data_IF_758962301110
#
_entry.id   IF_758962301110
#
_cell.length_a   1.000
_cell.length_b   1.000
_cell.length_c   1.000
_cell.angle_alpha   90.00
_cell.angle_beta   90.00
_cell.angle_gamma   90.00
#
_symmetry.space_group_name_H-M   'P 1'
#
loop_
_entity.id
_entity.type
_entity.pdbx_description
1 polymer ?
#
# COMPACT_ATOMS: atom_id res chain seq x y z
N UNK A 1 12.56 5.57 -11.33
CA UNK A 1 12.35 4.52 -12.36
C UNK A 1 13.16 3.01 -11.49
N UNK A 2 14.47 3.43 -12.05
CA UNK A 2 15.69 2.11 -11.70
C UNK A 2 15.81 1.84 -10.91
N UNK A 3 15.21 2.31 -9.89
CA UNK A 3 15.41 1.60 -8.05
C UNK A 3 14.17 1.26 -7.59
N UNK A 4 13.22 1.23 -8.69
CA UNK A 4 11.90 0.35 -8.52
C UNK A 4 12.25 -1.40 -9.24
N UNK A 5 12.96 -1.63 -10.33
CA UNK A 5 13.11 -2.35 -11.26
C UNK A 5 14.64 -2.93 -9.94
N UNK A 6 15.37 -2.20 -9.90
CA UNK A 6 16.41 -3.02 -9.07
C UNK A 6 15.25 -3.56 -8.08
N UNK A 7 15.14 -2.57 -7.01
CA UNK A 7 13.73 -3.15 -5.91
C UNK A 7 13.15 -4.31 -5.91
N UNK A 8 12.26 -4.98 -7.42
CA UNK A 8 11.79 -5.84 -7.54
C UNK A 8 12.36 -6.68 -8.41
N UNK A 9 13.81 -6.30 -8.85
CA UNK A 9 14.24 -7.90 -8.96
C UNK A 9 15.37 -8.96 -7.87
N UNK A 10 15.36 -7.11 -6.84
CA UNK A 10 16.07 -8.24 -6.08
C UNK A 10 15.09 -8.92 -4.32
N UNK A 11 13.79 -8.75 -5.05
CA UNK A 11 12.95 -10.32 -4.85
C UNK A 11 12.77 -11.20 -5.42
N UNK A 12 14.31 -11.41 -6.30
CA UNK A 12 14.21 -12.72 -7.29
C UNK A 12 13.05 -12.91 -8.24
N UNK A 13 12.73 -11.36 -8.77
CA UNK A 13 11.77 -11.51 -9.90
C UNK A 13 12.60 -11.18 -11.48
N UNK A 14 12.70 -11.63 -12.36
CA UNK A 14 12.56 -11.67 -13.97
C UNK A 14 11.85 -10.26 -14.05
N UNK A 15 12.39 -9.67 -13.79
CA UNK A 15 11.41 -8.14 -14.48
C UNK A 15 11.72 -8.71 -16.07
N UNK A 16 9.62 -8.30 -16.59
CA UNK A 16 10.11 -8.92 -18.09
C UNK A 16 9.06 -7.40 -18.75
N UNK A 17 9.03 -7.56 -20.31
CA UNK A 17 8.86 -6.36 -20.61
C UNK A 17 7.29 -5.95 -20.65
N UNK A 18 7.20 -7.16 -20.17
CA UNK A 18 5.66 -6.83 -20.16
C UNK A 18 4.53 -6.33 -18.31
N UNK A 19 6.03 -6.32 -17.73
CA UNK A 19 6.01 -5.97 -16.38
C UNK A 19 6.16 -3.68 -16.67
N UNK A 20 7.19 -3.58 -17.77
CA UNK A 20 7.00 -2.28 -17.68
C UNK A 20 6.24 -1.27 -17.51
N UNK A 21 5.49 -1.41 -18.28
CA UNK A 21 4.05 -0.42 -18.05
C UNK A 21 3.49 -0.20 -16.49
N UNK A 22 3.32 -1.33 -15.94
CA UNK A 22 2.73 -1.12 -14.60
C UNK A 22 3.83 -0.55 -13.80
N UNK A 23 5.10 -0.83 -13.27
CA UNK A 23 6.27 -0.12 -13.11
C UNK A 23 6.16 1.10 -13.44
N UNK A 24 6.80 1.34 -14.13
CA UNK A 24 6.17 2.88 -15.03
C UNK A 24 5.17 3.96 -14.26
N UNK A 25 3.70 2.98 -14.31
CA UNK A 25 2.76 3.59 -13.59
C UNK A 25 2.56 4.08 -12.42
N UNK A 26 3.09 3.43 -11.75
CA UNK A 26 3.61 3.30 -10.24
C UNK A 26 5.07 4.19 -9.54
N UNK A 27 5.64 4.82 -10.52
CA UNK A 27 6.76 5.53 -10.12
C UNK A 27 5.93 7.00 -10.74
N UNK A 28 5.34 7.24 -11.60
CA UNK A 28 4.44 8.62 -11.37
C UNK A 28 3.62 9.04 -10.21
N UNK A 29 3.91 10.19 -9.79
CA UNK A 29 3.03 10.39 -9.04
C UNK A 29 3.49 10.84 -7.51
N UNK A 30 4.71 10.25 -7.20
CA UNK A 30 5.17 10.39 -6.21
C UNK A 30 5.19 11.44 -5.66
N UNK A 31 4.88 11.89 -4.17
CA UNK A 31 4.83 12.83 -3.54
C UNK A 31 6.79 13.39 -3.66
N UNK A 32 6.55 14.93 -2.82
CA UNK A 32 7.95 15.43 -3.22
C UNK A 32 8.72 15.36 -1.83
N UNK A 33 7.92 15.00 -0.60
CA UNK A 33 8.39 14.77 0.48
C UNK A 33 7.32 13.42 0.94
N UNK A 34 7.86 12.72 1.59
CA UNK A 34 7.07 11.53 2.82
C UNK A 34 7.36 11.71 3.66
N UNK A 35 6.24 12.47 4.38
CA UNK A 35 5.82 12.62 6.03
C UNK A 35 5.99 11.54 6.75
N UNK A 36 5.14 10.73 5.69
CA UNK A 36 4.50 9.29 6.70
C UNK A 36 5.05 7.96 6.19
N UNK A 37 5.85 7.17 7.02
CA UNK A 37 6.47 5.79 6.61
C UNK A 37 5.77 4.55 7.10
N UNK A 38 5.80 3.69 6.46
CA UNK A 38 5.51 2.23 7.34
C UNK A 38 6.81 1.80 7.06
N UNK A 39 7.15 1.44 8.39
CA UNK A 39 8.47 1.18 8.53
C UNK A 39 8.82 -0.49 9.17
N UNK A 40 7.54 -1.31 9.54
CA UNK A 40 7.22 -2.36 9.44
C UNK A 40 6.00 -2.77 9.48
N UNK A 41 5.72 -4.07 9.41
CA UNK A 41 4.67 -4.49 9.30
C UNK A 41 4.01 -5.99 9.34
N UNK A 42 3.63 -6.88 9.90
CA UNK A 42 3.01 -8.37 10.30
C UNK A 42 1.53 -8.47 9.98
N UNK A 43 1.11 -9.27 8.73
CA UNK A 43 -0.39 -9.53 8.83
C UNK A 43 -0.46 -10.97 8.79
N UNK A 44 -1.52 -11.48 9.40
CA UNK A 44 -1.58 -13.46 9.61
C UNK A 44 -2.82 -13.22 9.01
N UNK A 45 -2.85 -14.29 8.62
CA UNK A 45 -4.51 -14.68 7.86
C UNK A 45 -4.46 -16.35 8.24
N UNK A 46 -5.75 -16.56 8.90
CA UNK A 46 -5.83 -18.66 8.89
C UNK A 46 -7.11 -18.64 8.82
N UNK A 47 -7.15 -19.85 8.40
CA UNK A 47 -8.15 -20.16 7.90
C UNK A 47 -9.12 -20.21 8.95
N UNK A 48 -10.64 -19.89 9.56
CA UNK A 48 -11.21 -20.17 10.59
C UNK A 48 -11.22 -19.66 12.05
N UNK A 49 -9.53 -17.89 11.53
CA UNK A 49 -9.39 -17.24 12.85
C UNK A 49 -9.44 -16.04 12.10
N UNK A 50 -9.78 -14.88 13.08
CA UNK A 50 -9.50 -13.82 12.58
C UNK A 50 -8.23 -13.23 11.88
N UNK A 51 -8.41 -12.39 10.66
CA UNK A 51 -7.23 -11.82 10.45
C UNK A 51 -6.59 -10.70 11.71
N UNK A 52 -5.28 -10.78 11.72
CA UNK A 52 -4.34 -9.50 12.06
C UNK A 52 -3.52 -8.97 11.65
N UNK A 53 -3.23 -7.92 12.29
CA UNK A 53 -2.09 -7.33 11.56
C UNK A 53 -1.80 -6.48 12.64
N UNK A 54 -0.40 -5.85 12.55
CA UNK A 54 0.59 -5.15 13.74
C UNK A 54 1.41 -4.90 12.55
N UNK A 55 1.92 -3.37 12.72
CA UNK A 55 2.80 -1.92 11.85
C UNK A 55 3.32 -1.11 13.12
N UNK A 56 4.26 -0.61 11.77
CA UNK A 56 5.08 0.55 12.61
C UNK A 56 5.10 1.58 11.77
N UNK A 57 4.68 3.05 12.09
CA UNK A 57 4.83 4.10 11.18
C UNK A 57 5.82 5.20 11.76
N UNK A 58 6.23 5.53 10.41
CA UNK A 58 7.32 6.53 11.10
C UNK A 58 6.61 8.02 10.85
N UNK A 59 5.90 9.28 10.98
CA UNK A 59 5.60 10.37 10.90
C UNK A 59 6.29 11.51 12.14
N UNK A 60 7.14 12.24 10.91
CA UNK A 60 7.22 13.44 11.63
C UNK A 60 8.39 13.42 12.81
N UNK A 61 9.24 12.26 12.70
CA UNK A 61 10.02 11.92 13.58
C UNK A 61 9.44 10.87 14.36
N UNK A 62 8.29 10.83 14.82
CA UNK A 62 7.92 9.94 15.73
C UNK A 62 7.54 8.22 15.13
N UNK A 63 7.80 7.77 16.06
CA UNK A 63 7.36 6.11 15.55
C UNK A 63 6.12 6.05 16.32
N UNK A 64 5.19 5.50 16.08
CA UNK A 64 4.07 4.75 16.29
C UNK A 64 3.50 3.21 16.12
N UNK A 65 3.14 2.40 17.21
CA UNK A 65 3.53 1.01 16.81
C UNK A 65 1.68 1.13 17.14
N UNK A 66 0.81 0.20 15.97
CA UNK A 66 -0.86 -0.27 16.37
C UNK A 66 -0.35 -2.11 15.93
N UNK A 67 -1.88 -2.48 16.31
CA UNK A 67 -2.65 -3.85 16.19
C UNK A 67 -3.96 -3.59 16.02
N UNK A 68 -4.59 -4.35 14.78
CA UNK A 68 -5.82 -4.72 15.18
C UNK A 68 -6.19 -6.16 14.61
N UNK A 69 -7.05 -6.24 14.51
CA UNK A 69 -7.92 -7.52 13.88
C UNK A 69 -8.93 -6.58 12.94
N UNK A 70 -8.97 -7.76 11.58
CA UNK A 70 -9.94 -7.47 10.77
C UNK A 70 -11.08 -8.58 9.93
N UNK A 71 -11.86 -7.83 9.11
CA UNK A 71 -12.33 -9.51 8.22
C UNK A 71 -11.72 -9.85 6.92
N UNK A 72 -10.63 -9.12 7.15
CA UNK A 72 -9.31 -10.05 5.83
C UNK A 72 -7.80 -9.36 6.10
N UNK A 73 -6.76 -9.30 5.95
CA UNK A 73 -5.12 -8.97 6.16
C UNK A 73 -5.45 -7.58 5.99
N UNK A 74 -5.60 -6.85 4.61
CA UNK A 74 -5.50 -5.48 4.33
C UNK A 74 -6.67 -4.65 5.28
N UNK A 75 -7.80 -5.16 5.48
CA UNK A 75 -9.18 -4.61 6.92
C UNK A 75 -8.21 -4.69 8.28
N UNK A 76 -7.49 -5.50 8.14
CA UNK A 76 -7.06 -5.47 9.99
C UNK A 76 -5.70 -4.49 10.01
N UNK A 77 -4.96 -4.76 8.70
CA UNK A 77 -4.14 -3.39 8.37
C UNK A 77 -4.83 -2.56 8.47
N UNK A 78 -5.56 -1.97 7.70
CA UNK A 78 -6.01 -0.62 7.73
C UNK A 78 -6.86 -0.18 8.85
N UNK A 79 -7.24 -1.18 9.77
CA UNK A 79 -7.65 -0.40 10.92
C UNK A 79 -6.70 -0.54 11.81
N UNK A 80 -5.85 -0.57 12.03
CA UNK A 80 -4.09 -1.01 12.69
C UNK A 80 -3.91 0.49 12.13
N UNK A 81 -3.64 0.91 11.16
CA UNK A 81 -3.54 2.15 10.58
C UNK A 81 -4.27 3.34 11.23
N UNK A 82 -5.67 3.16 11.02
CA UNK A 82 -6.67 4.20 11.57
C UNK A 82 -6.13 4.64 13.05
N UNK A 83 -5.63 3.18 13.91
CA UNK A 83 -5.19 3.88 15.42
C UNK A 83 -3.95 3.75 15.65
N UNK A 84 -3.09 3.86 14.63
CA UNK A 84 -1.77 4.44 14.87
C UNK A 84 -1.53 6.29 14.52
N UNK A 85 -2.30 5.93 13.45
CA UNK A 85 -3.21 7.72 12.64
C UNK A 85 -3.82 8.47 13.77
N UNK A 86 -4.64 8.29 14.69
CA UNK A 86 -5.27 8.90 15.86
C UNK A 86 -4.50 9.58 16.70
N UNK A 87 -3.65 8.70 16.88
CA UNK A 87 -2.15 9.21 18.17
C UNK A 87 -1.62 10.81 17.31
N UNK A 88 -1.65 10.87 16.26
CA UNK A 88 -1.30 12.09 15.30
C UNK A 88 -1.87 12.95 14.95
N UNK A 89 -3.25 12.66 15.35
CA UNK A 89 -4.08 13.95 14.98
C UNK A 89 -4.62 13.56 13.66
N UNK A 90 -4.10 12.99 12.62
CA UNK A 90 -4.72 12.71 11.28
C UNK A 90 -5.71 11.40 10.87
N UNK A 91 -6.67 12.24 9.86
CA UNK A 91 -7.77 11.41 9.41
C UNK A 91 -7.29 10.25 8.09
N UNK A 92 -8.03 9.47 8.40
CA UNK A 92 -7.77 8.37 6.84
C UNK A 92 -8.66 8.51 6.20
N UNK A 93 -8.56 8.83 4.71
CA UNK A 93 -9.71 9.00 3.68
C UNK A 93 -10.58 7.51 3.87
N UNK A 94 -12.00 7.69 3.11
CA UNK A 94 -12.70 6.75 2.74
C UNK A 94 -11.90 5.36 1.50
N UNK A 95 -12.22 5.23 2.12
CA UNK A 95 -11.94 3.99 0.18
C UNK A 95 -13.29 3.68 -0.62
N UNK A 96 -13.01 4.10 -1.58
CA UNK A 96 -14.19 3.78 -2.41
C UNK A 96 -14.32 2.88 -3.22
N UNK A 97 -12.99 2.32 -3.75
CA UNK A 97 -12.92 1.18 -4.75
C UNK A 97 -11.44 0.98 -4.96
N UNK A 98 -11.81 -0.45 -5.15
CA UNK A 98 -10.20 -1.04 -4.91
C UNK A 98 -10.14 -2.17 -5.98
N UNK A 99 -9.12 -2.11 -6.95
CA UNK A 99 -8.82 -2.86 -7.97
C UNK A 99 -7.31 -3.86 -8.00
N UNK A 100 -7.31 -4.82 -8.52
CA UNK A 100 -6.20 -5.85 -8.32
C UNK A 100 -6.16 -6.69 -9.57
N UNK A 101 -5.10 -6.06 -10.34
CA UNK A 101 -4.51 -6.77 -11.67
C UNK A 101 -3.36 -7.27 -11.86
N UNK A 102 -3.21 -7.85 -12.98
CA UNK A 102 -1.69 -8.91 -13.02
C UNK A 102 -1.39 -8.41 -14.25
N UNK A 103 -0.41 -8.45 -15.30
CA UNK A 103 0.44 -8.49 -16.30
C UNK A 103 -0.69 -9.39 -17.40
N UNK A 104 -0.59 -9.73 -18.24
CA UNK A 104 -1.71 -10.91 -19.49
C UNK A 104 -0.05 -12.01 -19.11
N UNK A 105 -0.66 -13.31 -19.01
CA UNK A 105 0.20 -14.42 -19.66
C UNK A 105 0.29 -15.15 -18.02
N UNK A 106 -0.18 -14.23 -16.88
CA UNK A 106 -0.82 -14.77 -15.98
C UNK A 106 -0.02 -16.46 -15.29
N UNK A 107 0.62 -15.46 -13.84
CA UNK A 107 1.98 -16.80 -13.57
C UNK A 107 1.10 -16.47 -12.02
N UNK A 108 1.35 -17.56 -10.88
CA UNK A 108 1.73 -17.59 -9.79
C UNK A 108 2.23 -16.70 -9.20
N UNK A 109 3.35 -16.21 -9.51
CA UNK A 109 4.39 -15.50 -9.08
C UNK A 109 4.40 -14.11 -9.68
N UNK A 110 3.73 -13.65 -10.71
CA UNK A 110 3.72 -12.51 -11.51
C UNK A 110 3.35 -11.45 -10.31
N UNK A 111 3.83 -9.86 -11.05
CA UNK A 111 3.64 -8.91 -10.43
C UNK A 111 2.36 -8.58 -9.73
N UNK A 112 2.13 -7.86 -9.22
CA UNK A 112 0.58 -7.50 -8.64
C UNK A 112 0.39 -6.05 -8.84
N UNK A 113 -0.06 -4.99 -9.52
CA UNK A 113 -0.49 -3.83 -9.78
C UNK A 113 -2.14 -3.35 -8.46
N UNK A 114 -1.67 -3.07 -7.63
CA UNK A 114 -3.01 -2.77 -6.62
C UNK A 114 -3.44 -0.96 -6.64
N UNK A 115 -4.31 -0.41 -7.52
CA UNK A 115 -5.40 0.80 -7.28
C UNK A 115 -6.10 0.82 -6.44
N UNK A 116 -6.22 1.69 -5.92
CA UNK A 116 -7.15 1.98 -4.73
C UNK A 116 -7.88 3.56 -4.93
N UNK A 117 -9.10 3.75 -4.94
CA UNK A 117 -9.34 5.29 -5.28
C UNK A 117 -10.15 5.59 -4.06
N UNK A 118 -9.70 6.72 -3.74
CA UNK A 118 -9.85 6.97 -2.41
C UNK A 118 -11.32 8.04 -2.26
N UNK A 119 -12.17 8.85 -1.56
CA UNK A 119 -12.70 9.95 -1.25
C UNK A 119 -12.04 11.09 -0.68
N UNK A 120 -12.45 12.01 -1.62
CA UNK A 120 -11.29 13.62 -0.68
C UNK A 120 -12.78 14.52 -0.69
N UNK A 121 -12.22 15.62 0.07
CA UNK A 121 -12.98 16.82 0.08
C UNK A 121 -13.28 17.82 -1.43
N UNK A 122 -12.69 17.26 -2.47
CA UNK A 122 -12.95 17.43 -3.82
C UNK A 122 -13.57 17.08 -4.65
N UNK A 123 -14.06 17.47 -5.92
CA UNK A 123 -15.01 16.70 -6.69
C UNK A 123 -14.34 15.37 -7.58
N UNK A 124 -12.96 15.47 -7.27
CA UNK A 124 -12.08 14.32 -7.97
C UNK A 124 -11.27 13.26 -6.58
N UNK A 125 -12.20 12.00 -6.96
CA UNK A 125 -11.26 11.01 -5.90
C UNK A 125 -10.37 10.97 -6.29
N UNK A 126 -9.12 10.96 -5.36
CA UNK A 126 -7.58 10.17 -5.25
C UNK A 126 -7.70 9.07 -5.96
N UNK A 127 -6.65 8.53 -6.05
CA UNK A 127 -5.76 7.20 -7.24
C UNK A 127 -4.63 7.11 -6.61
N UNK A 128 -4.63 5.91 -6.13
CA UNK A 128 -3.16 5.61 -5.84
C UNK A 128 -2.94 4.32 -6.37
N UNK A 129 -1.64 3.81 -7.04
CA UNK A 129 -0.79 2.54 -7.55
C UNK A 129 0.25 2.35 -6.38
N UNK A 130 0.25 0.96 -6.26
CA UNK A 130 1.08 0.10 -5.72
C UNK A 130 1.62 -1.06 -6.61
N UNK A 131 2.58 -1.72 -6.44
CA UNK A 131 3.38 -2.52 -7.70
C UNK A 131 4.05 -3.35 -6.62
N UNK A 132 3.69 -4.79 -6.47
CA UNK A 132 4.78 -5.38 -5.91
C UNK A 132 4.45 -7.15 -6.18
N UNK A 133 5.01 -7.91 -5.71
CA UNK A 133 5.11 -9.69 -5.77
C UNK A 133 3.76 -9.84 -4.94
N UNK A 134 3.94 -9.51 -4.01
CA UNK A 134 2.66 -9.32 -3.11
C UNK A 134 1.11 -8.10 -3.12
N UNK A 135 0.16 -9.03 -3.24
CA UNK A 135 -1.09 -8.14 -3.38
C UNK A 135 -1.13 -7.35 -2.12
N UNK A 136 -1.20 -8.04 -0.88
CA UNK A 136 -0.76 -6.91 0.39
C UNK A 136 -0.06 -5.93 0.40
N UNK A 137 1.22 -6.23 0.09
CA UNK A 137 2.61 -4.94 -0.17
C UNK A 137 2.04 -4.26 -1.14
N UNK A 138 1.57 -4.34 -2.62
CA UNK A 138 0.96 -3.59 -3.68
C UNK A 138 0.11 -2.79 -2.80
N UNK A 139 -1.28 -3.34 -1.94
CA UNK A 139 -1.78 -2.49 -1.38
C UNK A 139 -1.52 -1.71 -0.21
N UNK A 140 -0.11 -2.05 0.25
CA UNK A 140 -0.21 -0.90 1.62
C UNK A 140 0.78 0.13 0.90
N UNK A 141 1.64 -0.04 -0.02
CA UNK A 141 2.26 0.69 -0.65
C UNK A 141 1.29 2.08 -1.54
N UNK A 142 0.26 1.35 -1.81
CA UNK A 142 -0.64 2.45 -2.82
C UNK A 142 -1.41 3.18 -1.33
N UNK A 143 -1.61 2.50 -0.61
CA UNK A 143 -2.35 3.27 0.84
C UNK A 143 -1.12 4.39 1.27
N UNK A 144 0.22 4.46 1.52
CA UNK A 144 1.33 5.00 1.90
C UNK A 144 1.20 6.13 1.13
N UNK A 145 1.41 5.95 -0.14
CA UNK A 145 1.29 6.70 -1.14
C UNK A 145 -0.10 7.75 -1.10
N UNK A 146 -1.15 7.29 -0.56
CA UNK A 146 -2.35 7.89 -0.41
C UNK A 146 -2.35 9.10 0.98
N UNK A 147 -1.77 8.49 1.68
CA UNK A 147 -1.82 9.16 3.11
C UNK A 147 -0.06 10.43 2.71
N UNK A 148 0.77 10.09 2.02
CA UNK A 148 1.50 11.08 2.04
C UNK A 148 1.25 11.96 0.87
N UNK A 149 0.28 11.51 0.25
CA UNK A 149 -0.75 12.96 -0.88
C UNK A 149 -1.74 13.75 -0.12
N UNK A 150 -2.14 13.63 0.99
CA UNK A 150 -3.08 14.10 1.74
C UNK A 150 -2.64 14.55 3.04
N UNK A 151 -1.60 14.00 3.16
CA UNK A 151 -1.07 15.11 4.92
C UNK A 151 0.54 15.86 3.89
N UNK A 152 0.72 15.91 2.78
CA UNK A 152 1.93 16.89 2.05
C UNK A 152 1.14 18.29 2.74
#
# INVERSE_FOLDING_TARGET
MLNEIVRLGDKKKQVTPADLPFIIGSVLNRPISAKLKITDYQIETRFGETPKAELEIEFEGQRVRAASGGDGGYDAFVKALRKALKETGRSFPRLRDYEVRIPPGGKTDALVETRITWETEGDRPLVTVGVDSDQLAAAIQATEKMLNLVLA
#
